data_IF_817056393061
#
_entry.id   IF_817056393061
#
_cell.length_a   1.000
_cell.length_b   1.000
_cell.length_c   1.000
_cell.angle_alpha   90.00
_cell.angle_beta   90.00
_cell.angle_gamma   90.00
#
_symmetry.space_group_name_H-M   'P 1'
#
loop_
_entity.id
_entity.type
_entity.pdbx_description
1 polymer ?
#
# COMPACT_ATOMS: atom_id res chain seq x y z
N UNK A 1 8.09 -9.09 26.19
CA UNK A 1 7.87 -7.93 25.98
C UNK A 1 7.78 -7.03 27.11
N UNK A 2 8.55 -5.54 26.18
CA UNK A 2 8.79 -4.50 27.56
C UNK A 2 7.53 -3.82 26.39
N UNK A 3 6.49 -3.33 27.46
CA UNK A 3 5.60 -2.01 27.07
C UNK A 3 5.56 -0.98 27.80
N UNK A 4 6.24 -0.09 27.02
CA UNK A 4 6.96 1.09 27.33
C UNK A 4 5.64 2.19 27.70
N UNK A 5 4.93 2.30 28.47
CA UNK A 5 4.31 3.29 29.07
C UNK A 5 4.76 4.53 29.53
N UNK A 6 4.79 5.39 28.62
CA UNK A 6 5.23 6.87 28.97
C UNK A 6 4.98 7.62 28.00
N UNK A 7 3.66 7.86 28.45
CA UNK A 7 2.60 9.27 27.60
C UNK A 7 3.37 10.64 28.14
N UNK A 8 4.11 10.92 26.87
CA UNK A 8 4.59 12.06 26.60
C UNK A 8 3.15 13.45 25.88
N UNK A 9 3.02 14.13 27.27
CA UNK A 9 2.07 15.19 26.69
C UNK A 9 2.39 16.45 26.12
N UNK A 10 2.08 16.67 24.94
CA UNK A 10 2.05 17.66 24.41
C UNK A 10 1.65 18.90 25.19
N UNK A 11 2.11 19.60 25.55
CA UNK A 11 1.51 21.06 26.42
C UNK A 11 0.93 22.27 25.38
N UNK A 12 1.17 21.79 23.92
CA UNK A 12 0.69 23.01 22.89
C UNK A 12 -0.06 22.36 21.76
N UNK A 13 -0.20 21.05 21.92
CA UNK A 13 -0.82 20.19 20.97
C UNK A 13 -2.19 20.80 20.70
N UNK A 14 -3.27 21.04 19.61
CA UNK A 14 -4.77 21.29 19.16
C UNK A 14 -5.10 19.45 19.30
N UNK A 15 -6.37 19.79 20.21
CA UNK A 15 -7.32 18.54 20.31
C UNK A 15 -8.32 18.26 19.22
N UNK A 16 -7.83 17.53 18.50
CA UNK A 16 -9.24 17.28 17.50
C UNK A 16 -9.54 15.80 18.02
N UNK A 17 -11.11 15.95 17.73
CA UNK A 17 -11.61 14.97 18.50
C UNK A 17 -11.59 13.72 17.46
N UNK A 18 -12.05 12.66 17.81
CA UNK A 18 -11.99 11.19 17.32
C UNK A 18 -12.86 10.66 16.92
N UNK A 19 -13.47 10.99 15.44
CA UNK A 19 -14.75 10.57 14.64
C UNK A 19 -14.21 9.16 14.41
N UNK A 20 -13.56 7.69 14.65
CA UNK A 20 -13.65 6.62 14.29
C UNK A 20 -14.97 5.95 14.25
N UNK A 21 -16.01 6.61 13.52
CA UNK A 21 -17.16 5.85 13.54
C UNK A 21 -17.59 4.14 12.58
N UNK A 22 -16.28 4.08 12.00
CA UNK A 22 -16.49 2.72 11.36
C UNK A 22 -15.55 2.02 11.97
N UNK A 23 -14.87 1.86 13.36
CA UNK A 23 -14.28 1.71 13.88
C UNK A 23 -14.37 -0.16 14.09
N UNK A 24 -15.68 -0.31 14.01
CA UNK A 24 -16.49 -1.34 14.32
C UNK A 24 -17.09 -2.18 13.35
N UNK A 25 -17.10 -1.70 12.30
CA UNK A 25 -17.18 -1.65 11.12
C UNK A 25 -16.77 -3.14 10.46
N UNK A 26 -17.06 -4.49 9.88
CA UNK A 26 -16.04 -5.15 9.21
C UNK A 26 -15.69 -4.77 7.28
N UNK A 27 -15.07 -4.75 6.98
CA UNK A 27 -14.74 -4.35 5.52
C UNK A 27 -15.63 -5.00 4.82
N UNK A 28 -16.09 -4.02 3.91
CA UNK A 28 -17.06 -4.36 2.54
C UNK A 28 -16.72 -4.31 1.43
N UNK A 29 -16.46 -5.68 0.73
CA UNK A 29 -16.06 -5.77 -0.75
C UNK A 29 -16.75 -4.95 -1.71
N UNK A 30 -16.11 -3.77 -2.38
CA UNK A 30 -17.38 -3.39 -3.32
C UNK A 30 -17.50 -3.97 -4.76
N UNK A 31 -18.63 -4.00 -5.06
CA UNK A 31 -18.86 -4.65 -6.42
C UNK A 31 -18.17 -4.00 -7.49
N UNK A 32 -17.93 -5.28 -8.40
CA UNK A 32 -17.26 -4.99 -9.68
C UNK A 32 -17.80 -3.45 -10.66
N UNK A 33 -17.26 -2.22 -10.64
CA UNK A 33 -17.89 -1.62 -11.60
C UNK A 33 -17.97 -1.76 -13.07
N UNK A 34 -19.01 -1.14 -13.70
CA UNK A 34 -18.96 -1.13 -15.10
C UNK A 34 -17.65 -0.74 -16.04
N UNK A 35 -17.01 0.30 -15.43
CA UNK A 35 -15.84 1.02 -15.41
C UNK A 35 -15.30 1.57 -14.74
N UNK A 36 -13.95 1.31 -14.81
CA UNK A 36 -12.69 2.12 -13.89
C UNK A 36 -11.88 2.91 -14.88
N UNK A 37 -11.59 4.18 -13.91
CA UNK A 37 -10.24 5.41 -14.42
C UNK A 37 -9.37 4.90 -13.64
N UNK A 38 -8.22 4.48 -14.20
CA UNK A 38 -6.87 3.95 -13.30
C UNK A 38 -6.18 5.02 -13.39
N UNK A 39 -6.17 5.82 -12.39
CA UNK A 39 -4.67 7.45 -12.62
C UNK A 39 -3.25 6.64 -12.50
N UNK A 40 -2.41 7.25 -13.90
CA UNK A 40 -1.02 7.15 -13.52
C UNK A 40 -0.02 7.79 -12.61
N UNK A 41 -0.69 8.92 -11.80
CA UNK A 41 -0.23 9.55 -10.45
C UNK A 41 -0.66 9.29 -9.44
N UNK A 42 -0.73 7.73 -8.80
CA UNK A 42 -1.17 7.66 -7.80
C UNK A 42 0.04 7.20 -6.30
N UNK A 43 0.98 7.77 -6.56
CA UNK A 43 2.20 7.97 -5.78
C UNK A 43 3.10 9.23 -6.19
N UNK A 44 3.77 9.36 -4.89
CA UNK A 44 4.82 10.09 -4.99
C UNK A 44 5.91 9.90 -5.62
N UNK A 45 6.22 11.33 -6.43
CA UNK A 45 7.53 11.24 -7.84
C UNK A 45 7.04 11.19 -8.75
N UNK A 46 7.88 10.69 -10.33
CA UNK A 46 7.19 11.00 -11.75
C UNK A 46 6.12 9.96 -11.59
N UNK A 47 4.96 10.64 -12.18
CA UNK A 47 4.23 9.63 -12.65
C UNK A 47 4.29 8.28 -13.14
N UNK A 48 3.91 7.20 -13.41
CA UNK A 48 3.58 6.11 -14.43
C UNK A 48 3.72 6.91 -15.58
N UNK A 49 3.49 5.92 -16.65
CA UNK A 49 3.66 6.08 -18.11
C UNK A 49 2.71 5.17 -18.38
N UNK A 50 1.63 5.37 -19.44
CA UNK A 50 0.36 4.43 -19.69
C UNK A 50 1.19 3.77 -21.01
N UNK A 51 1.45 2.59 -21.08
CA UNK A 51 2.08 1.31 -21.70
C UNK A 51 0.86 0.59 -22.45
N UNK A 52 -0.04 1.09 -22.13
CA UNK A 52 -1.36 0.51 -22.76
C UNK A 52 -2.03 1.97 -24.31
N UNK A 53 -3.24 1.14 -24.77
CA UNK A 53 -4.09 1.81 -25.57
C UNK A 53 -5.48 1.23 -25.89
N UNK A 54 -6.44 2.48 -26.46
CA UNK A 54 -7.40 2.04 -26.40
C UNK A 54 -8.17 0.83 -27.55
N UNK A 55 -8.51 -0.53 -26.79
CA UNK A 55 -8.70 -1.23 -27.09
C UNK A 55 -8.29 -2.77 -26.80
N UNK A 56 -6.68 -2.17 -25.91
CA UNK A 56 -6.38 -3.40 -25.24
C UNK A 56 -7.02 -4.08 -24.33
N UNK A 57 -6.80 -5.48 -24.43
CA UNK A 57 -7.42 -5.99 -23.65
C UNK A 57 -6.83 -6.49 -22.29
N UNK A 58 -6.97 -6.35 -21.28
CA UNK A 58 -6.61 -6.72 -19.93
C UNK A 58 -6.72 -7.54 -18.68
N UNK A 59 -6.01 -8.34 -18.16
CA UNK A 59 -6.32 -8.65 -17.15
C UNK A 59 -6.22 -8.47 -15.98
N UNK A 60 -6.59 -8.63 -14.75
CA UNK A 60 -5.82 -8.22 -13.22
C UNK A 60 -4.67 -8.58 -13.25
N UNK A 61 -4.31 -7.48 -12.89
CA UNK A 61 -2.59 -7.34 -12.55
C UNK A 61 -1.77 -7.45 -13.55
N UNK A 62 -2.39 -7.35 -15.01
CA UNK A 62 -1.60 -6.83 -15.98
C UNK A 62 -0.43 -5.39 -16.09
N UNK A 63 0.54 -4.85 -16.40
CA UNK A 63 0.96 -3.57 -16.29
C UNK A 63 0.16 -2.99 -17.44
N UNK A 64 -0.31 -1.82 -16.74
CA UNK A 64 -0.89 -1.05 -17.56
C UNK A 64 -0.43 0.29 -17.37
N UNK A 65 0.57 0.70 -16.74
CA UNK A 65 1.01 1.80 -16.65
C UNK A 65 3.13 1.21 -16.03
N UNK A 66 3.78 1.89 -16.71
CA UNK A 66 5.52 1.46 -16.48
C UNK A 66 5.80 2.54 -15.55
N UNK A 67 6.99 2.59 -14.67
CA UNK A 67 7.48 3.80 -13.93
C UNK A 67 8.01 4.56 -14.43
N UNK A 68 7.62 5.97 -14.20
CA UNK A 68 8.11 7.00 -14.78
C UNK A 68 9.38 7.74 -14.63
N UNK A 69 10.07 7.45 -13.49
CA UNK A 69 11.63 7.57 -12.79
C UNK A 69 11.86 6.60 -11.52
N UNK A 70 13.15 7.40 -11.26
CA UNK A 70 13.88 6.04 -9.98
C UNK A 70 12.56 6.59 -9.09
N UNK A 71 12.27 7.21 -8.58
CA UNK A 71 10.71 7.72 -7.17
C UNK A 71 9.57 7.24 -8.47
N UNK A 72 9.08 6.11 -8.55
CA UNK A 72 7.76 6.17 -9.47
C UNK A 72 7.95 4.49 -9.05
N UNK A 73 6.43 4.22 -9.09
CA UNK A 73 6.10 2.48 -9.29
C UNK A 73 4.91 2.32 -10.68
N UNK A 74 5.07 0.73 -11.33
CA UNK A 74 4.25 0.80 -12.07
C UNK A 74 3.14 0.58 -11.71
N UNK A 75 1.80 0.15 -12.45
CA UNK A 75 0.53 0.58 -12.09
C UNK A 75 -0.23 -0.82 -12.97
N UNK A 76 -1.12 -1.61 -12.76
CA UNK A 76 -1.69 -2.63 -12.78
C UNK A 76 -2.93 -2.42 -13.03
N UNK A 77 -3.61 -3.21 -13.52
CA UNK A 77 -4.87 -3.44 -14.03
C UNK A 77 -5.50 -3.82 -12.74
N UNK A 78 -6.74 -3.36 -11.78
CA UNK A 78 -7.31 -3.67 -10.90
C UNK A 78 -9.14 -4.92 -11.39
N UNK A 79 -8.88 -4.59 -12.47
CA UNK A 79 -9.86 -5.47 -13.02
C UNK A 79 -9.53 -6.15 -14.34
N UNK A 80 -10.21 -7.23 -14.90
CA UNK A 80 -10.54 -7.90 -16.25
C UNK A 80 -11.27 -6.72 -17.37
N UNK A 81 -10.46 -6.64 -19.02
CA UNK A 81 -11.28 -6.27 -19.48
C UNK A 81 -11.02 -5.28 -20.72
N UNK A 82 -11.45 -4.37 -21.18
CA UNK A 82 -11.06 -4.08 -22.39
C UNK A 82 -10.76 -2.21 -22.33
N UNK A 83 -9.57 -1.88 -22.77
CA UNK A 83 -9.45 -0.39 -22.08
C UNK A 83 -10.09 0.52 -23.53
N UNK A 84 -11.09 1.46 -22.65
CA UNK A 84 -12.22 2.15 -23.59
C UNK A 84 -11.14 3.59 -24.02
N UNK A 85 -9.91 4.24 -22.92
CA UNK A 85 -9.17 5.19 -23.73
C UNK A 85 -8.16 5.36 -22.55
N UNK A 86 -7.06 6.22 -23.41
CA UNK A 86 -6.57 7.08 -22.42
C UNK A 86 -6.25 7.84 -22.44
N UNK A 87 -6.96 8.90 -21.47
CA UNK A 87 -7.43 10.25 -21.62
C UNK A 87 -6.43 10.84 -20.14
N UNK A 88 -7.01 12.28 -20.12
CA UNK A 88 -6.46 12.82 -18.74
C UNK A 88 -7.68 13.55 -17.96
N UNK A 89 -7.10 13.45 -16.05
CA UNK A 89 -7.94 13.84 -15.76
C UNK A 89 -7.84 14.38 -14.76
N UNK A 90 -8.22 15.79 -14.47
CA UNK A 90 -8.29 16.78 -12.83
C UNK A 90 -7.96 16.28 -11.85
N UNK A 91 -7.21 15.63 -10.92
CA UNK A 91 -6.79 15.26 -9.66
C UNK A 91 -7.34 16.48 -9.06
N UNK A 92 -7.89 15.88 -7.52
CA UNK A 92 -8.28 16.61 -6.37
C UNK A 92 -7.02 17.89 -6.33
N UNK A 93 -6.17 17.73 -6.47
CA UNK A 93 -4.71 18.75 -6.19
C UNK A 93 -5.04 19.68 -7.67
N UNK A 94 -5.58 19.77 -8.07
CA UNK A 94 -5.72 20.41 -9.37
C UNK A 94 -4.73 20.30 -10.25
N UNK A 95 -4.19 19.27 -10.71
CA UNK A 95 -3.28 18.76 -11.33
C UNK A 95 -3.86 17.88 -12.49
N UNK A 96 -3.22 17.52 -13.68
CA UNK A 96 -4.10 17.05 -14.52
C UNK A 96 -2.94 15.87 -14.46
N UNK A 97 -3.63 14.63 -14.80
CA UNK A 97 -3.04 13.42 -15.02
C UNK A 97 -3.50 11.94 -15.62
N UNK A 98 -2.93 11.31 -16.08
CA UNK A 98 -3.07 10.56 -17.67
C UNK A 98 -3.85 9.31 -16.51
N UNK A 99 -4.76 8.98 -17.12
CA UNK A 99 -6.07 7.71 -16.62
C UNK A 99 -6.19 7.11 -17.76
N UNK A 100 -5.67 5.74 -17.46
CA UNK A 100 -6.27 4.60 -18.34
C UNK A 100 -7.56 4.47 -17.70
N UNK A 101 -8.45 4.21 -18.79
CA UNK A 101 -10.00 4.00 -18.81
C UNK A 101 -10.45 2.37 -19.31
N UNK A 102 -11.27 1.73 -18.37
CA UNK A 102 -11.22 0.10 -18.87
C UNK A 102 -12.55 -0.04 -19.08
N UNK A 103 -13.24 -0.76 -19.56
CA UNK A 103 -14.70 -0.96 -19.49
C UNK A 103 -14.95 -2.48 -19.30
N UNK A 104 -14.87 -3.20 -17.51
CA UNK A 104 -15.19 -4.00 -17.10
C UNK A 104 -16.11 -5.26 -17.88
N UNK A 105 -15.15 -6.31 -18.35
CA UNK A 105 -15.87 -7.44 -18.59
C UNK A 105 -16.74 -8.47 -17.33
N UNK A 106 -16.63 -7.83 -15.96
CA UNK A 106 -17.35 -8.48 -14.60
C UNK A 106 -16.81 -9.90 -14.83
N UNK A 107 -15.85 -10.49 -15.54
CA UNK A 107 -15.33 -12.08 -15.19
C UNK A 107 -14.12 -11.73 -14.39
N UNK A 108 -13.55 -10.46 -14.27
CA UNK A 108 -12.00 -10.61 -13.11
C UNK A 108 -11.66 -11.57 -13.27
N UNK A 109 -10.86 -11.69 -14.40
CA UNK A 109 -9.85 -13.03 -14.93
C UNK A 109 -8.49 -11.91 -13.91
N UNK A 110 -7.98 -13.41 -13.37
CA UNK A 110 -6.71 -13.00 -12.97
C UNK A 110 -5.24 -13.22 -14.31
N UNK A 111 -4.67 -12.20 -14.21
CA UNK A 111 -3.41 -12.36 -15.20
C UNK A 111 -2.50 -13.52 -15.46
N UNK A 112 -2.30 -14.56 -16.16
CA UNK A 112 -1.05 -15.73 -16.22
C UNK A 112 0.51 -15.46 -15.72
N UNK A 113 0.52 -13.75 -15.79
CA UNK A 113 1.61 -13.14 -15.81
C UNK A 113 1.85 -13.26 -14.29
N UNK A 114 0.65 -12.90 -13.41
CA UNK A 114 0.86 -12.80 -11.99
C UNK A 114 1.05 -14.06 -11.04
N UNK A 115 2.65 -14.56 -10.77
CA UNK A 115 3.18 -15.36 -9.94
C UNK A 115 3.75 -15.28 -9.16
N UNK A 116 3.34 -15.62 -8.08
CA UNK A 116 5.04 -15.59 -6.62
C UNK A 116 5.98 -15.45 -7.57
N UNK A 117 6.68 -14.23 -7.04
CA UNK A 117 8.18 -14.09 -7.35
C UNK A 117 8.88 -15.19 -6.38
N UNK A 118 10.31 -15.27 -7.48
CA UNK A 118 11.16 -15.43 -7.07
C UNK A 118 12.20 -15.33 -5.76
N UNK A 119 12.39 -15.02 -5.24
CA UNK A 119 13.15 -14.41 -3.83
C UNK A 119 14.08 -15.24 -3.01
N UNK A 120 15.66 -14.97 -3.20
CA UNK A 120 17.00 -15.87 -3.19
C UNK A 120 17.67 -14.36 -1.94
N UNK A 121 17.33 -13.59 -2.48
CA UNK A 121 18.34 -12.39 -1.56
C UNK A 121 17.95 -11.02 -1.62
N UNK A 122 18.44 -9.92 -1.10
CA UNK A 122 18.18 -8.78 -1.36
C UNK A 122 17.78 -7.90 -2.17
N UNK A 123 18.51 -8.28 -3.09
CA UNK A 123 18.37 -7.74 -4.74
C UNK A 123 17.38 -8.20 -5.37
N UNK A 124 16.72 -9.52 -5.73
CA UNK A 124 15.92 -9.89 -6.03
C UNK A 124 14.48 -10.05 -5.26
N UNK A 125 14.69 -9.66 -3.55
CA UNK A 125 13.22 -9.01 -2.71
C UNK A 125 13.10 -7.70 -3.13
N UNK A 126 14.14 -6.56 -3.75
CA UNK A 126 13.22 -5.33 -4.00
C UNK A 126 13.34 -5.28 -5.43
N UNK A 127 13.70 -5.81 -6.04
CA UNK A 127 13.26 -6.34 -7.50
C UNK A 127 11.71 -6.63 -7.55
N UNK A 128 11.41 -7.73 -6.91
CA UNK A 128 9.97 -8.46 -6.83
C UNK A 128 9.19 -7.28 -6.13
N UNK A 129 9.54 -6.54 -5.15
CA UNK A 129 8.80 -5.43 -4.71
C UNK A 129 8.37 -4.50 -5.51
N UNK A 130 9.78 -3.98 -6.13
CA UNK A 130 9.57 -3.30 -7.18
C UNK A 130 8.44 -3.16 -8.69
N UNK A 131 8.72 -4.43 -8.99
CA UNK A 131 7.90 -5.40 -10.11
C UNK A 131 6.00 -5.52 -9.62
N UNK A 132 5.90 -5.43 -8.37
CA UNK A 132 4.46 -5.53 -7.75
C UNK A 132 3.97 -4.15 -7.90
N UNK A 133 4.78 -2.90 -7.71
CA UNK A 133 4.07 -1.39 -8.31
C UNK A 133 3.97 -1.45 -6.29
N UNK A 134 3.86 -2.00 -5.46
CA UNK A 134 3.74 -1.53 -4.00
C UNK A 134 4.30 -0.29 -3.33
N UNK A 135 3.47 0.77 -3.31
CA UNK A 135 3.54 1.86 -2.31
C UNK A 135 2.84 2.27 -1.34
N UNK A 136 3.27 3.36 -0.63
CA UNK A 136 2.67 3.45 0.89
C UNK A 136 1.01 3.97 0.84
N UNK A 137 0.10 3.25 1.32
CA UNK A 137 -1.21 3.40 1.48
C UNK A 137 -1.61 4.29 2.63
N UNK A 138 -0.68 4.60 3.57
CA UNK A 138 -1.02 5.83 4.78
C UNK A 138 -0.50 6.96 4.36
N UNK A 139 -0.21 7.21 2.83
CA UNK A 139 -0.77 9.17 2.81
C UNK A 139 0.03 9.43 1.24
N UNK A 140 1.27 9.62 1.52
CA UNK A 140 1.81 10.08 -0.17
C UNK A 140 1.89 8.81 -1.07
N UNK A 141 1.60 7.94 -0.93
CA UNK A 141 1.89 6.69 -1.44
C UNK A 141 3.52 6.35 -2.22
N UNK A 142 4.54 6.72 -1.07
CA UNK A 142 5.93 6.24 -1.33
C UNK A 142 6.28 4.99 -1.69
N UNK A 143 6.77 4.54 -3.16
CA UNK A 143 7.52 3.27 -3.58
C UNK A 143 7.97 2.57 -2.51
N UNK A 144 7.62 1.60 -2.32
CA UNK A 144 7.95 0.47 -1.54
C UNK A 144 9.36 0.26 -1.38
N UNK A 145 9.90 -0.23 -2.58
CA UNK A 145 11.22 -0.87 -3.26
C UNK A 145 11.92 0.40 -2.82
N UNK A 146 11.81 1.84 -3.10
CA UNK A 146 12.51 2.80 -2.60
C UNK A 146 12.71 3.10 -1.36
N UNK A 147 11.83 3.13 -0.25
CA UNK A 147 11.56 2.68 0.73
C UNK A 147 12.59 1.60 1.53
N UNK A 148 12.36 0.62 0.83
CA UNK A 148 13.09 -0.64 1.49
C UNK A 148 14.83 -0.64 0.59
N UNK A 149 15.27 0.32 0.28
CA UNK A 149 16.41 0.49 -0.27
C UNK A 149 17.57 1.87 0.26
N UNK A 150 17.50 1.72 1.77
CA UNK A 150 18.23 2.91 2.43
C UNK A 150 19.67 2.62 2.06
N UNK A 151 20.63 3.33 2.05
CA UNK A 151 21.71 3.75 1.44
C UNK A 151 22.74 3.21 2.71
N UNK A 152 21.96 3.51 3.52
CA UNK A 152 23.02 3.34 5.15
C UNK A 152 22.25 1.53 5.62
N UNK A 153 21.99 0.88 4.84
CA UNK A 153 21.41 -0.55 5.24
C UNK A 153 21.63 -1.27 6.27
N UNK A 154 23.12 -1.18 6.45
CA UNK A 154 23.77 -2.10 7.29
C UNK A 154 23.92 -1.34 8.63
N UNK A 155 23.94 -0.04 9.11
CA UNK A 155 23.47 0.54 10.03
C UNK A 155 21.77 1.15 11.06
N UNK A 156 21.10 -0.13 10.12
CA UNK A 156 19.33 -0.14 10.41
C UNK A 156 19.40 -1.48 11.08
N UNK A 157 19.40 -1.58 12.33
CA UNK A 157 19.30 -2.51 13.39
C UNK A 157 17.85 -2.49 13.78
N UNK A 158 16.40 -1.59 13.22
CA UNK A 158 15.49 -2.30 13.79
C UNK A 158 14.27 -1.48 12.67
N UNK A 159 13.61 -2.70 12.12
CA UNK A 159 12.19 -1.91 11.37
C UNK A 159 11.08 -2.06 12.61
N UNK A 160 10.42 -0.58 11.82
CA UNK A 160 9.64 0.23 12.75
C UNK A 160 8.31 -0.10 11.94
N UNK A 161 7.14 -1.12 11.94
CA UNK A 161 5.77 -1.01 11.45
C UNK A 161 4.40 0.24 12.14
N UNK A 162 4.68 1.25 11.64
CA UNK A 162 3.67 2.18 12.36
C UNK A 162 2.53 2.07 12.14
N UNK A 163 2.02 1.43 12.91
CA UNK A 163 0.26 1.13 13.24
C UNK A 163 -0.48 2.55 13.96
N UNK A 164 0.04 3.40 14.05
CA UNK A 164 -0.59 4.68 14.48
C UNK A 164 -1.47 5.50 13.17
N UNK A 165 -2.63 6.15 13.45
CA UNK A 165 -3.71 6.34 12.51
C UNK A 165 -4.30 7.78 13.01
N UNK A 166 -3.43 8.91 12.79
CA UNK A 166 -3.78 10.24 13.63
C UNK A 166 -5.32 10.48 12.88
N UNK A 167 -5.60 10.15 11.80
CA UNK A 167 -6.70 10.62 10.88
C UNK A 167 -7.96 10.45 11.83
N UNK A 168 -8.85 11.77 12.38
CA UNK A 168 -10.09 11.91 12.83
C UNK A 168 -10.56 10.60 12.47
N UNK A 169 -10.95 10.39 11.02
CA UNK A 169 -12.80 9.82 10.99
C UNK A 169 -11.67 8.68 9.75
N UNK A 170 -10.52 7.92 9.64
CA UNK A 170 -9.82 7.25 8.97
C UNK A 170 -10.03 5.48 9.78
N UNK A 171 -9.99 4.67 9.57
CA UNK A 171 -9.96 3.66 10.41
C UNK A 171 -9.44 2.26 9.87
N UNK A 172 -8.75 2.27 8.64
CA UNK A 172 -8.30 1.73 7.86
C UNK A 172 -6.97 0.99 8.16
N UNK A 173 -5.97 1.45 8.48
CA UNK A 173 -5.15 0.39 9.89
C UNK A 173 -5.83 -0.33 10.52
N UNK A 174 -6.72 0.72 11.61
CA UNK A 174 -6.88 -0.54 12.32
C UNK A 174 -8.06 -1.59 12.04
N UNK A 175 -8.59 -1.63 10.78
CA UNK A 175 -9.38 -2.78 10.23
C UNK A 175 -8.24 -3.89 9.83
N UNK A 176 -7.45 -3.18 9.47
CA UNK A 176 -6.26 -4.09 8.81
C UNK A 176 -5.71 -5.08 9.47
N UNK A 177 -5.08 -4.16 10.61
CA UNK A 177 -4.87 -4.86 12.27
C UNK A 177 -5.49 -6.26 12.32
N UNK A 178 -7.04 -5.79 12.82
CA UNK A 178 -7.91 -6.70 13.22
C UNK A 178 -8.33 -7.75 12.37
N UNK A 179 -8.62 -7.25 10.96
CA UNK A 179 -8.74 -8.40 9.96
C UNK A 179 -8.19 -10.14 9.29
N UNK A 180 -6.87 -8.53 9.02
CA UNK A 180 -5.49 -9.30 8.27
C UNK A 180 -4.34 -8.97 9.06
N UNK A 181 -4.77 -9.10 10.75
CA UNK A 181 -3.42 -8.80 11.28
C UNK A 181 -1.84 -9.78 10.42
N UNK A 182 -2.43 -11.36 10.44
CA UNK A 182 -1.59 -12.28 10.18
C UNK A 182 -0.40 -12.09 8.94
N UNK A 183 -1.43 -11.30 7.81
CA UNK A 183 -0.81 -11.06 6.60
C UNK A 183 0.63 -9.77 6.99
N UNK A 184 -0.11 -8.45 7.85
CA UNK A 184 0.97 -8.12 8.63
C UNK A 184 2.42 -8.33 9.23
N UNK A 185 1.98 -9.66 9.54
CA UNK A 185 3.19 -9.98 10.31
C UNK A 185 4.04 -10.96 9.35
N UNK A 186 3.43 -11.74 8.60
CA UNK A 186 4.11 -12.21 7.56
C UNK A 186 4.69 -11.06 6.66
N UNK A 187 4.38 -9.92 6.24
CA UNK A 187 5.14 -9.04 5.54
C UNK A 187 6.19 -8.49 6.06
N UNK A 188 6.21 -8.18 7.55
CA UNK A 188 7.13 -7.83 8.95
C UNK A 188 8.20 -9.01 8.89
N UNK A 189 7.76 -10.27 8.34
CA UNK A 189 8.59 -11.40 8.73
C UNK A 189 9.84 -11.42 7.92
N UNK A 190 9.00 -10.67 5.89
CA UNK A 190 9.80 -11.10 5.17
C UNK A 190 10.43 -9.63 5.18
N UNK A 191 10.17 -8.59 5.49
CA UNK A 191 11.37 -7.51 5.19
C UNK A 191 12.17 -7.28 6.18
N UNK A 192 12.26 -8.35 7.21
CA UNK A 192 12.81 -8.53 8.39
C UNK A 192 14.16 -9.42 8.03
N UNK A 193 13.81 -10.54 7.27
CA UNK A 193 14.42 -11.56 6.61
C UNK A 193 15.70 -11.24 5.64
N UNK A 194 14.89 -10.11 4.61
CA UNK A 194 15.64 -10.21 3.31
C UNK A 194 16.61 -8.92 3.38
N UNK A 195 16.30 -7.99 4.07
CA UNK A 195 17.03 -6.99 4.88
C UNK A 195 18.17 -7.15 6.27
N UNK A 196 18.06 -7.91 6.29
CA UNK A 196 19.00 -8.64 7.62
C UNK A 196 18.56 -7.63 8.94
N UNK A 197 17.40 -7.81 9.07
CA UNK A 197 17.09 -6.50 10.35
C UNK A 197 17.45 -7.29 11.66
N UNK A 198 17.79 -6.92 12.33
CA UNK A 198 17.88 -7.68 14.01
C UNK A 198 16.60 -7.75 14.63
N UNK A 199 15.67 -6.24 14.80
CA UNK A 199 14.17 -6.49 15.30
C UNK A 199 13.07 -5.62 14.79
N UNK A 200 12.16 -6.16 15.00
CA UNK A 200 10.85 -5.79 14.17
C UNK A 200 10.52 -4.84 15.33
N UNK A 201 9.96 -3.94 15.50
CA UNK A 201 8.60 -3.21 16.79
C UNK A 201 7.44 -2.78 15.65
N UNK A 202 6.16 -3.16 16.43
CA UNK A 202 5.09 -2.71 15.93
C UNK A 202 4.31 -1.25 16.90
N UNK A 203 4.46 -0.33 16.30
CA UNK A 203 3.45 0.47 16.97
C UNK A 203 2.78 1.10 16.95
N UNK A 204 1.50 0.93 17.59
CA UNK A 204 -0.11 0.51 17.99
C UNK A 204 -0.39 1.94 18.79
N UNK A 205 -1.66 3.00 18.38
CA UNK A 205 -1.80 3.78 19.91
C UNK A 205 -2.60 3.09 21.02
N UNK A 206 -2.39 4.02 21.59
CA UNK A 206 -3.05 3.15 23.23
C UNK A 206 -4.62 2.85 23.58
N UNK A 207 -5.28 4.20 22.53
CA UNK A 207 -6.32 3.98 22.03
C UNK A 207 -7.22 2.94 21.46
N UNK A 208 -6.54 2.10 21.08
CA UNK A 208 -6.81 0.31 20.09
C UNK A 208 -6.47 -0.71 20.58
N UNK A 209 -6.98 -1.05 22.16
CA UNK A 209 -6.23 -2.14 22.65
C UNK A 209 -7.04 -3.13 22.30
N UNK A 210 -7.43 -3.37 21.32
CA UNK A 210 -8.18 -4.68 20.24
C UNK A 210 -7.37 -5.15 19.70
N UNK A 211 -6.33 -3.91 18.72
CA UNK A 211 -5.62 -3.70 17.94
C UNK A 211 -4.19 -4.43 18.57
N UNK A 212 -4.13 -4.07 19.59
CA UNK A 212 -2.75 -4.18 20.41
C UNK A 212 -3.00 -6.07 21.02
N UNK A 213 -4.31 -5.96 21.40
CA UNK A 213 -4.19 -7.40 21.80
C UNK A 213 -3.98 -8.53 20.45
N UNK A 214 -4.82 -8.24 19.18
CA UNK A 214 -4.84 -9.42 18.47
C UNK A 214 -3.19 -9.21 18.03
N UNK A 215 -2.47 -8.32 17.40
CA UNK A 215 -1.06 -8.23 16.92
C UNK A 215 0.08 -8.85 18.03
N UNK A 216 -0.30 -8.84 19.36
CA UNK A 216 0.47 -9.66 20.25
C UNK A 216 0.39 -10.72 20.48
N UNK A 217 -0.97 -11.03 20.15
CA UNK A 217 -1.28 -12.52 19.63
C UNK A 217 -0.38 -13.21 18.86
N UNK A 218 -0.31 -12.73 17.49
CA UNK A 218 0.16 -12.90 16.76
C UNK A 218 1.78 -13.08 16.62
N UNK A 219 2.52 -12.22 17.50
CA UNK A 219 4.24 -11.89 17.31
C UNK A 219 4.58 -13.34 18.46
#
# INVERSE_FOLDING_TARGET
MAVFKKLVRSASGAKVPHNKNTENCETVKMPVPKRVSVAMSMHIGAPAVACVKKGTEVKIGDVIGTAGGFISAPVHSPVSGKVFAVDELMMPNGNKTQVVVIDTDGRQTVSENVKPPVVTDYASFIEAIKASGLVGLGGAGFPASVKLSPKNLDDVGTLIINGAESEPYITADYREMIENGADVIEGAKAVKQYLNIAKVVIAIETNKPEAIKKMSELC
#
